data_IF_393190744094
#
_entry.id   IF_393190744094
#
_cell.length_a   1.000
_cell.length_b   1.000
_cell.length_c   1.000
_cell.angle_alpha   90.00
_cell.angle_beta   90.00
_cell.angle_gamma   90.00
#
_symmetry.space_group_name_H-M   'P 1'
#
loop_
_entity.id
_entity.type
_entity.pdbx_description
1 polymer ?
#
# COMPACT_ATOMS: atom_id res chain seq x y z
N UNK A 1 -51.07 -32.67 4.03
CA UNK A 1 -50.19 -31.31 3.78
C UNK A 1 -48.66 -30.90 4.91
N UNK A 2 -48.47 -31.56 6.04
CA UNK A 2 -47.17 -31.45 6.56
C UNK A 2 -45.54 -32.04 6.04
N UNK A 3 -46.11 -32.98 5.15
CA UNK A 3 -44.53 -33.67 3.93
C UNK A 3 -44.68 -32.62 3.30
N UNK A 4 -45.52 -31.99 2.25
CA UNK A 4 -45.39 -31.23 1.31
C UNK A 4 -44.49 -30.03 1.85
N UNK A 5 -44.97 -29.19 2.61
CA UNK A 5 -44.07 -28.54 3.42
C UNK A 5 -42.65 -28.77 3.76
N UNK A 6 -42.06 -29.87 4.53
CA UNK A 6 -40.71 -29.95 4.49
C UNK A 6 -39.68 -30.61 3.38
N UNK A 7 -40.55 -30.36 2.27
CA UNK A 7 -39.64 -31.11 0.87
C UNK A 7 -39.15 -29.82 0.42
N UNK A 8 -40.32 -28.79 0.79
CA UNK A 8 -39.86 -27.10 0.00
C UNK A 8 -38.94 -26.33 0.36
N UNK A 9 -39.17 -26.79 2.01
CA UNK A 9 -38.34 -26.07 3.30
C UNK A 9 -36.60 -26.45 2.69
N UNK A 10 -36.72 -28.16 2.55
CA UNK A 10 -35.21 -28.82 1.90
C UNK A 10 -34.88 -27.90 1.00
N UNK A 11 -35.64 -28.04 -0.03
CA UNK A 11 -35.55 -27.29 -1.50
C UNK A 11 -34.64 -25.75 -1.29
N UNK A 12 -35.67 -25.53 -0.26
CA UNK A 12 -35.28 -23.66 -0.49
C UNK A 12 -33.96 -23.60 0.08
N UNK A 13 -33.57 -24.57 1.41
CA UNK A 13 -32.25 -24.17 2.24
C UNK A 13 -31.00 -24.90 1.36
N UNK A 14 -31.50 -25.79 0.58
CA UNK A 14 -30.32 -26.63 -0.77
C UNK A 14 -30.07 -25.24 -2.19
N UNK A 15 -30.93 -25.17 -2.33
CA UNK A 15 -30.64 -23.52 -3.62
C UNK A 15 -30.10 -22.17 -2.21
N UNK A 16 -30.05 -22.38 -1.62
CA UNK A 16 -29.41 -21.01 -0.80
C UNK A 16 -28.00 -21.40 -0.18
N UNK A 17 -27.86 -22.57 -0.03
CA UNK A 17 -26.74 -23.04 0.36
C UNK A 17 -26.03 -23.03 -0.64
N UNK A 18 -26.63 -23.55 -1.96
CA UNK A 18 -26.21 -23.56 -3.58
C UNK A 18 -25.48 -21.99 -4.30
N UNK A 19 -26.26 -21.43 -4.33
CA UNK A 19 -25.83 -19.47 -4.00
C UNK A 19 -25.03 -19.38 -3.44
N UNK A 20 -25.07 -19.49 -2.17
CA UNK A 20 -23.92 -19.34 -1.40
C UNK A 20 -22.18 -19.99 -1.50
N UNK A 21 -22.37 -21.15 -1.71
CA UNK A 21 -21.23 -21.86 -2.28
C UNK A 21 -21.07 -21.36 -3.99
N UNK A 22 -22.54 -21.23 -4.57
CA UNK A 22 -21.47 -20.19 -6.01
C UNK A 22 -20.93 -19.12 -5.86
N UNK A 23 -21.51 -18.19 -4.77
CA UNK A 23 -21.20 -17.06 -4.52
C UNK A 23 -19.74 -17.12 -3.98
N UNK A 24 -18.90 -18.42 -3.01
CA UNK A 24 -17.94 -18.44 -2.91
C UNK A 24 -16.79 -19.36 -3.75
N UNK A 25 -17.31 -19.10 -5.34
CA UNK A 25 -16.81 -19.12 -6.63
C UNK A 25 -15.48 -18.01 -6.37
N UNK A 26 -14.42 -17.89 -5.91
CA UNK A 26 -13.66 -16.99 -5.79
C UNK A 26 -13.50 -16.40 -7.75
N UNK A 27 -14.09 -15.10 -7.17
CA UNK A 27 -13.79 -14.17 -8.41
C UNK A 27 -12.59 -14.12 -9.01
N UNK A 28 -12.33 -14.61 -10.24
CA UNK A 28 -11.04 -15.05 -10.94
C UNK A 28 -10.29 -13.33 -10.60
N UNK A 29 -9.32 -13.48 -10.13
CA UNK A 29 -8.47 -12.18 -10.01
C UNK A 29 -8.34 -11.63 -11.94
N UNK A 30 -8.88 -10.44 -11.93
CA UNK A 30 -8.57 -9.79 -13.36
C UNK A 30 -7.40 -8.91 -13.54
N UNK A 31 -6.42 -9.72 -14.36
CA UNK A 31 -5.09 -9.87 -14.72
C UNK A 31 -5.20 -8.71 -15.83
N UNK A 32 -6.43 -8.15 -16.43
CA UNK A 32 -6.03 -6.48 -17.14
C UNK A 32 -5.37 -5.66 -17.12
N UNK A 33 -4.80 -5.29 -16.01
CA UNK A 33 -3.67 -4.21 -15.74
C UNK A 33 -2.45 -4.56 -15.58
N UNK A 34 -1.90 -3.63 -15.81
CA UNK A 34 -0.06 -4.32 -15.15
C UNK A 34 -0.16 -4.33 -14.01
N UNK A 35 0.50 -4.94 -12.57
CA UNK A 35 0.39 -5.16 -11.69
C UNK A 35 1.85 -4.62 -10.77
N UNK A 36 1.71 -3.21 -10.04
CA UNK A 36 3.13 -2.83 -8.95
C UNK A 36 3.08 -3.19 -7.85
N UNK A 37 3.85 -3.31 -7.18
CA UNK A 37 3.94 -3.25 -5.83
C UNK A 37 4.45 -2.20 -5.38
N UNK A 38 4.30 -1.15 -4.46
CA UNK A 38 4.38 0.16 -4.23
C UNK A 38 4.07 0.17 -2.71
N UNK A 39 4.70 0.78 -1.39
CA UNK A 39 4.30 1.14 -0.88
C UNK A 39 5.04 2.68 0.38
N UNK A 40 4.59 2.93 1.44
CA UNK A 40 4.40 3.91 2.10
C UNK A 40 6.19 3.79 3.11
N UNK A 41 7.24 4.43 3.33
CA UNK A 41 8.02 4.90 4.19
C UNK A 41 8.42 6.31 4.55
N UNK A 42 9.04 6.05 5.89
CA UNK A 42 9.24 7.21 6.41
C UNK A 42 9.32 7.42 7.88
N UNK A 43 9.48 8.64 8.62
CA UNK A 43 9.45 8.37 9.93
C UNK A 43 8.03 8.73 10.78
N UNK A 44 7.99 7.61 11.73
CA UNK A 44 6.71 7.80 12.48
C UNK A 44 6.10 9.04 12.75
N UNK A 45 4.54 9.19 12.81
CA UNK A 45 3.96 10.10 12.94
C UNK A 45 3.99 11.02 11.31
N UNK A 46 4.97 10.74 10.77
CA UNK A 46 4.62 11.66 9.16
C UNK A 46 3.74 11.28 8.55
N UNK A 47 2.54 10.42 8.63
CA UNK A 47 1.44 9.85 8.57
C UNK A 47 1.19 9.09 7.22
N UNK A 48 2.18 8.19 7.42
CA UNK A 48 1.99 7.11 6.48
C UNK A 48 0.47 6.49 5.85
N UNK A 49 0.41 5.94 7.25
CA UNK A 49 -1.22 4.94 7.15
C UNK A 49 -2.09 6.12 6.75
N UNK A 50 -2.12 7.53 6.87
CA UNK A 50 -3.14 8.46 7.03
C UNK A 50 -2.79 8.14 5.03
N UNK A 51 -2.03 8.38 4.76
CA UNK A 51 -2.06 8.79 3.28
C UNK A 51 -2.66 7.42 2.17
N UNK A 52 -2.14 6.05 3.03
CA UNK A 52 -2.25 4.36 2.59
C UNK A 52 -4.02 4.97 2.47
N UNK A 53 -4.45 5.21 3.85
CA UNK A 53 -6.18 5.93 3.91
C UNK A 53 -6.44 6.69 2.94
N UNK A 54 -5.88 8.00 2.88
CA UNK A 54 -6.73 9.15 1.77
C UNK A 54 -6.37 8.09 0.22
N UNK A 55 -5.43 7.45 0.04
CA UNK A 55 -5.38 6.97 -1.34
C UNK A 55 -6.40 6.17 -1.69
N UNK A 56 -6.99 5.10 -1.02
CA UNK A 56 -8.00 4.20 -1.11
C UNK A 56 -9.14 4.67 -1.08
N UNK A 57 -9.48 5.74 0.18
CA UNK A 57 -10.56 6.58 0.20
C UNK A 57 -10.88 7.65 -0.77
N UNK A 58 -9.69 8.13 -1.59
CA UNK A 58 -10.09 9.22 -2.92
C UNK A 58 -10.09 8.12 -4.27
N UNK A 59 -9.43 7.27 -4.39
CA UNK A 59 -9.53 6.61 -5.26
C UNK A 59 -10.94 5.69 -5.25
N UNK A 60 -11.41 5.04 -4.18
CA UNK A 60 -13.31 4.67 -4.27
C UNK A 60 -14.19 5.52 -4.51
N UNK A 61 -13.93 7.08 -4.36
CA UNK A 61 -14.67 8.27 -4.73
C UNK A 61 -14.88 8.71 -6.58
N UNK A 62 -13.80 8.64 -6.27
CA UNK A 62 -13.12 9.25 -7.87
C UNK A 62 -12.80 8.23 -9.51
N UNK A 63 -12.36 7.18 -8.98
CA UNK A 63 -12.68 5.79 -9.78
C UNK A 63 -13.31 4.41 -9.12
N UNK A 64 -14.59 4.91 -8.97
CA UNK A 64 -14.94 3.48 -8.28
C UNK A 64 -15.27 2.69 -9.07
N UNK A 65 -14.86 1.46 -8.61
CA UNK A 65 -14.49 -0.46 -9.11
C UNK A 65 -14.73 -1.22 -8.08
N UNK A 66 -14.52 -2.22 -8.36
CA UNK A 66 -14.52 -3.65 -7.71
C UNK A 66 -13.49 -3.55 -6.44
N UNK A 67 -12.61 -3.45 -6.90
CA UNK A 67 -11.05 -3.15 -6.10
C UNK A 67 -11.05 -2.09 -5.29
N UNK A 68 -11.55 -0.48 -5.57
CA UNK A 68 -11.46 0.56 -4.70
C UNK A 68 -12.21 0.24 -4.25
N UNK A 69 -12.02 0.20 -2.38
CA UNK A 69 -12.70 -0.04 -1.71
C UNK A 69 -12.22 0.75 -0.13
N UNK A 70 -12.98 2.10 0.18
CA UNK A 70 -12.18 3.12 1.12
C UNK A 70 -11.79 1.41 2.55
N UNK A 71 -10.74 2.22 2.53
CA UNK A 71 -10.00 1.42 4.36
C UNK A 71 -9.52 2.81 4.94
N UNK A 72 -10.08 2.56 6.56
CA UNK A 72 -10.56 3.38 7.34
C UNK A 72 -8.47 2.82 8.18
N UNK A 73 -8.34 4.14 9.00
CA UNK A 73 -6.98 4.08 9.53
C UNK A 73 -6.60 2.72 10.65
N UNK A 74 -8.22 2.06 11.49
CA UNK A 74 -8.29 1.33 12.08
C UNK A 74 -8.44 -0.13 11.24
N UNK A 75 -8.77 -0.30 10.09
CA UNK A 75 -8.63 -1.33 8.94
C UNK A 75 -7.46 -1.66 8.21
N UNK A 76 -6.36 -0.68 8.82
CA UNK A 76 -5.14 -0.87 8.35
C UNK A 76 -4.02 -1.52 9.45
N UNK A 77 -3.83 -0.60 10.39
CA UNK A 77 -3.47 -1.02 11.35
C UNK A 77 -4.74 -1.82 12.62
N UNK A 78 -4.63 -2.79 11.80
CA UNK A 78 -5.76 -4.47 12.17
C UNK A 78 -5.89 -4.46 13.71
N UNK A 79 -4.00 -4.84 14.18
CA UNK A 79 -3.99 -5.53 15.23
C UNK A 79 -3.86 -4.88 16.96
N UNK A 80 -4.49 -5.23 17.69
CA UNK A 80 -4.60 -4.72 19.13
C UNK A 80 -3.70 -3.75 19.42
N UNK A 81 -2.50 -4.34 19.49
CA UNK A 81 -1.49 -3.39 19.80
C UNK A 81 -0.81 -2.28 18.65
N UNK A 82 -1.09 -2.43 17.57
CA UNK A 82 -1.21 -1.41 16.80
C UNK A 82 -2.42 -0.23 17.12
N UNK A 83 -3.41 -0.47 17.75
CA UNK A 83 -4.61 0.40 17.81
C UNK A 83 -4.26 0.95 19.08
N UNK A 84 -4.07 0.29 20.39
CA UNK A 84 -3.22 0.82 21.96
C UNK A 84 -2.08 1.78 21.70
N UNK A 85 -1.30 1.48 20.89
CA UNK A 85 -0.11 2.03 20.68
C UNK A 85 -0.29 3.37 19.65
N UNK A 86 -1.41 3.47 18.58
CA UNK A 86 -1.13 4.15 17.71
C UNK A 86 0.04 4.41 16.43
N UNK A 87 0.63 3.17 16.59
CA UNK A 87 2.07 2.96 15.42
C UNK A 87 1.28 1.73 14.71
N UNK A 88 1.93 2.02 13.34
CA UNK A 88 1.93 0.28 12.91
C UNK A 88 2.89 -0.21 13.31
N UNK A 89 2.89 -1.22 13.19
CA UNK A 89 4.16 -2.31 13.96
C UNK A 89 4.33 -3.55 12.85
N UNK A 90 3.04 -4.61 12.11
CA UNK A 90 3.36 -5.11 10.93
C UNK A 90 2.71 -4.34 9.76
N UNK A 91 3.60 -4.82 8.56
CA UNK A 91 3.63 -4.79 7.58
C UNK A 91 1.89 -4.69 7.32
N UNK A 92 1.21 -3.87 6.91
CA UNK A 92 0.23 -3.50 6.03
C UNK A 92 -0.12 -3.86 4.37
N UNK A 93 -0.91 -4.82 4.29
CA UNK A 93 -1.82 -4.61 2.56
C UNK A 93 -2.76 -4.62 2.34
N UNK A 94 -3.02 -3.41 1.31
CA UNK A 94 -4.03 -3.13 0.41
C UNK A 94 -4.20 -2.90 -1.18
N UNK A 95 -4.83 -3.38 -1.17
CA UNK A 95 -5.27 -3.08 -3.12
C UNK A 95 -6.15 -1.87 -3.35
N UNK A 96 -5.44 -1.86 -4.45
CA UNK A 96 -6.49 -0.55 -5.11
C UNK A 96 -5.78 -0.62 -6.44
N UNK A 97 -6.58 0.09 -7.79
CA UNK A 97 -6.29 0.43 -8.96
C UNK A 97 -6.52 1.46 -9.27
N UNK A 98 -5.74 2.45 -10.36
CA UNK A 98 -5.59 3.36 -11.24
C UNK A 98 -6.76 3.26 -12.75
N UNK A 99 -6.40 4.21 -13.27
CA UNK A 99 -7.28 3.86 -14.76
C UNK A 99 -6.04 3.00 -15.35
N UNK A 100 -4.83 3.60 -15.29
CA UNK A 100 -3.87 2.20 -15.89
C UNK A 100 -3.57 1.18 -15.29
N UNK A 101 -2.94 0.90 -14.09
CA UNK A 101 -2.14 0.06 -13.36
C UNK A 101 -3.08 -0.50 -11.82
N UNK A 102 -3.10 -1.92 -11.28
CA UNK A 102 -3.43 -2.54 -10.56
C UNK A 102 -2.02 -2.41 -9.25
N UNK A 103 -2.28 -1.73 -8.13
CA UNK A 103 -1.40 -1.75 -7.01
C UNK A 103 -1.37 -2.64 -6.04
N UNK A 104 -0.51 -3.58 -5.10
CA UNK A 104 -0.10 -3.81 -4.14
C UNK A 104 0.13 -2.56 -3.15
N UNK A 105 -0.05 -2.03 -2.38
CA UNK A 105 0.03 -0.93 -1.66
C UNK A 105 0.59 -1.22 0.28
N UNK A 106 1.41 -1.41 0.09
CA UNK A 106 2.51 -2.01 1.61
C UNK A 106 2.95 -0.77 2.41
N UNK A 107 1.77 -0.70 3.18
CA UNK A 107 2.59 0.96 4.44
C UNK A 107 3.20 -0.29 5.36
N UNK A 108 4.21 0.56 5.76
CA UNK A 108 6.02 -0.43 6.68
C UNK A 108 5.49 0.44 7.56
N UNK A 109 5.80 -0.27 8.68
CA UNK A 109 6.03 0.85 10.05
C UNK A 109 7.09 2.08 9.99
N UNK A 110 6.77 2.91 11.06
CA UNK A 110 7.98 3.94 11.07
C UNK A 110 9.13 3.70 12.36
N UNK A 111 8.58 3.12 13.29
CA UNK A 111 9.38 3.20 14.31
C UNK A 111 10.46 2.30 14.43
N UNK A 112 11.71 2.67 15.13
CA UNK A 112 13.01 2.15 14.60
C UNK A 112 12.87 0.29 15.03
N UNK A 113 11.99 0.26 16.62
CA UNK A 113 12.48 -0.92 17.10
C UNK A 113 11.29 -2.34 16.03
N UNK A 114 10.84 -1.20 14.84
CA UNK A 114 10.45 -2.43 13.76
C UNK A 114 10.86 -2.39 12.50
N UNK A 115 11.90 -2.00 12.56
CA UNK A 115 13.06 -1.85 11.31
C UNK A 115 13.03 -3.46 10.36
N UNK A 116 12.88 -4.23 11.34
CA UNK A 116 12.96 -6.00 10.32
C UNK A 116 11.78 -5.67 9.65
N UNK A 117 10.65 -5.59 10.16
CA UNK A 117 9.38 -5.32 9.14
C UNK A 117 9.34 -4.60 8.25
N UNK A 118 10.01 -3.13 8.36
CA UNK A 118 10.22 -2.47 7.32
C UNK A 118 11.05 -3.07 6.12
N UNK A 119 12.27 -3.40 6.63
CA UNK A 119 13.13 -4.29 5.23
C UNK A 119 12.57 -5.21 4.79
N UNK A 120 11.37 -5.88 5.39
CA UNK A 120 10.67 -7.36 4.82
C UNK A 120 10.07 -6.66 3.85
N UNK A 121 9.23 -5.24 4.08
CA UNK A 121 7.84 -5.00 3.55
C UNK A 121 8.50 -4.52 2.50
N UNK A 122 10.27 -3.30 2.79
CA UNK A 122 10.64 -2.59 1.16
C UNK A 122 10.79 -3.41 0.68
N UNK A 123 11.63 -4.81 0.86
CA UNK A 123 11.89 -5.81 -0.69
C UNK A 123 11.20 -6.13 -1.29
N UNK A 124 10.01 -6.14 -1.00
CA UNK A 124 8.98 -6.52 -2.07
C UNK A 124 8.33 -5.41 -2.67
N UNK A 125 8.23 -4.12 -2.71
CA UNK A 125 8.34 -2.90 -3.28
C UNK A 125 9.08 -2.65 -4.82
N UNK A 126 7.94 -2.14 -6.03
CA UNK A 126 9.03 -2.02 -7.43
C UNK A 126 9.19 -0.53 -6.82
N UNK A 127 8.72 0.03 -6.19
CA UNK A 127 8.55 1.74 -5.92
C UNK A 127 8.28 1.84 -4.60
N UNK A 128 8.62 2.98 -3.82
CA UNK A 128 7.99 3.74 -2.56
C UNK A 128 7.36 5.17 -2.53
N UNK A 129 6.90 5.47 -1.90
CA UNK A 129 6.32 7.06 -1.31
C UNK A 129 7.04 6.83 -0.27
N UNK A 130 7.98 7.84 -0.26
CA UNK A 130 8.38 8.86 1.01
C UNK A 130 7.81 9.65 1.72
N UNK A 131 7.37 9.83 2.57
CA UNK A 131 6.23 10.28 3.42
C UNK A 131 7.18 11.42 4.23
N UNK A 132 7.41 12.62 4.64
CA UNK A 132 8.03 13.96 5.19
C UNK A 132 6.80 14.52 5.48
N UNK A 133 6.72 14.76 7.26
CA UNK A 133 5.91 15.83 7.21
C UNK A 133 6.46 17.08 7.25
N UNK A 134 5.61 18.05 6.94
CA UNK A 134 6.37 19.55 6.35
C UNK A 134 6.65 20.39 7.75
N UNK A 135 6.35 20.01 8.80
CA UNK A 135 6.62 20.86 9.78
C UNK A 135 7.59 19.87 10.63
N UNK A 136 7.88 19.04 10.03
CA UNK A 136 9.30 18.44 11.11
C UNK A 136 10.48 18.35 10.23
N UNK A 137 10.28 18.29 8.87
CA UNK A 137 11.40 18.19 7.92
C UNK A 137 11.78 16.27 8.17
N UNK A 138 13.07 16.07 7.54
CA UNK A 138 13.56 15.01 7.58
C UNK A 138 14.20 14.66 8.55
N UNK A 139 13.26 13.34 9.49
CA UNK A 139 13.63 12.85 10.70
C UNK A 139 14.92 11.23 10.81
N UNK A 140 15.42 11.24 11.89
CA UNK A 140 16.27 10.49 11.98
C UNK A 140 15.72 8.91 11.19
N UNK A 141 14.67 8.30 11.17
CA UNK A 141 14.15 7.69 10.65
C UNK A 141 14.00 7.30 9.17
N UNK A 142 13.68 8.88 8.83
CA UNK A 142 13.77 9.01 7.29
C UNK A 142 14.85 8.57 7.24
N UNK A 143 15.90 9.05 6.58
CA UNK A 143 17.16 8.68 6.74
C UNK A 143 17.60 7.19 6.68
N UNK A 144 16.88 6.31 7.68
CA UNK A 144 17.78 5.13 7.91
C UNK A 144 16.58 4.24 6.78
N UNK A 145 15.11 4.67 6.60
CA UNK A 145 14.91 4.01 5.81
C UNK A 145 15.19 4.25 3.84
N UNK A 146 15.62 5.65 3.73
CA UNK A 146 15.64 5.69 2.30
C UNK A 146 17.11 5.55 2.36
N UNK A 147 18.15 5.09 3.14
CA UNK A 147 19.39 3.95 3.56
C UNK A 147 19.03 2.41 3.18
N UNK A 148 17.78 1.89 4.72
CA UNK A 148 17.54 0.63 3.62
C UNK A 148 16.34 0.15 2.61
N UNK A 149 15.79 0.99 1.98
CA UNK A 149 15.36 0.62 0.69
C UNK A 149 16.13 0.85 -0.31
N UNK A 150 17.41 1.86 -0.47
CA UNK A 150 18.21 1.38 -1.36
C UNK A 150 19.31 0.20 -1.49
N UNK A 151 19.49 -0.61 0.10
CA UNK A 151 19.73 -1.60 -0.11
C UNK A 151 19.15 -2.93 -0.51
N UNK A 152 17.81 -2.66 -0.32
CA UNK A 152 16.94 -3.83 -0.46
C UNK A 152 16.51 -3.70 -1.61
N UNK A 153 17.01 -3.01 -2.54
CA UNK A 153 16.74 -2.73 -3.93
C UNK A 153 15.60 -1.77 -4.52
N UNK A 154 15.03 -0.90 -3.53
CA UNK A 154 14.02 -0.19 -4.36
C UNK A 154 14.71 1.11 -5.65
N UNK A 155 14.68 1.37 -6.25
CA UNK A 155 14.98 1.65 -7.25
C UNK A 155 14.32 3.19 -7.64
N UNK A 156 13.00 3.18 -7.25
CA UNK A 156 12.10 4.10 -7.60
C UNK A 156 11.17 5.12 -6.22
N UNK A 157 11.67 6.46 -5.76
CA UNK A 157 11.60 7.00 -4.58
C UNK A 157 10.10 8.01 -5.63
N UNK A 158 9.05 8.72 -5.00
CA UNK A 158 8.32 9.37 -4.89
C UNK A 158 8.20 10.04 -3.78
N UNK A 159 8.33 11.02 -3.03
CA UNK A 159 8.26 12.26 -2.02
C UNK A 159 6.98 12.73 -1.76
N UNK A 160 6.14 12.20 -1.09
CA UNK A 160 5.19 13.15 -0.25
C UNK A 160 5.24 13.82 1.08
N UNK A 161 5.10 15.42 0.76
CA UNK A 161 5.18 16.09 1.81
C UNK A 161 3.92 16.45 2.61
N UNK A 162 3.88 15.94 3.90
CA UNK A 162 2.62 15.44 3.97
C UNK A 162 1.89 16.73 4.80
N UNK A 163 1.00 17.58 5.30
CA UNK A 163 0.92 18.20 6.68
C UNK A 163 1.23 19.18 5.91
N UNK A 164 0.88 19.86 4.75
CA UNK A 164 1.35 21.21 4.38
C UNK A 164 0.05 22.15 4.60
N UNK A 165 -0.73 22.01 5.28
CA UNK A 165 -1.83 22.54 6.19
C UNK A 165 -1.94 22.86 6.92
N UNK A 166 -0.48 22.76 7.76
CA UNK A 166 -0.19 22.94 9.07
C UNK A 166 1.15 24.10 8.95
N UNK A 167 1.51 23.98 7.91
CA UNK A 167 2.35 25.50 7.49
C UNK A 167 1.99 26.40 6.51
N UNK A 168 2.26 27.96 7.07
CA UNK A 168 1.90 29.10 6.40
C UNK A 168 2.93 29.62 5.67
N UNK A 169 4.21 29.51 5.58
CA UNK A 169 5.41 29.35 5.40
C UNK A 169 5.57 28.90 4.18
N UNK A 170 5.66 29.60 2.80
CA UNK A 170 6.04 28.10 1.48
C UNK A 170 7.72 28.99 1.70
N UNK A 171 8.36 29.71 1.98
CA UNK A 171 9.63 29.34 2.35
C UNK A 171 10.49 28.25 3.00
N UNK A 172 9.54 28.33 4.19
CA UNK A 172 9.87 26.95 5.05
C UNK A 172 9.15 25.55 4.25
N UNK A 173 8.65 25.62 3.56
CA UNK A 173 8.41 24.38 2.43
C UNK A 173 9.10 23.92 1.63
N UNK A 174 10.00 24.98 0.59
CA UNK A 174 11.01 25.00 0.08
C UNK A 174 12.51 24.16 0.71
N UNK A 175 12.63 25.20 1.61
CA UNK A 175 14.04 24.53 2.38
C UNK A 175 13.70 22.99 2.55
N UNK A 176 12.14 22.78 3.26
CA UNK A 176 12.11 21.43 3.34
C UNK A 176 12.82 20.20 1.80
N UNK A 177 11.61 20.96 1.14
CA UNK A 177 12.20 20.37 -0.01
C UNK A 177 13.34 20.23 -0.35
N UNK A 178 14.13 21.16 -0.20
CA UNK A 178 15.76 21.23 -0.66
C UNK A 178 16.59 20.04 0.27
N UNK A 179 16.34 20.56 1.56
CA UNK A 179 16.78 19.33 2.95
C UNK A 179 16.14 17.97 2.32
N UNK A 180 14.96 17.19 1.60
CA UNK A 180 14.83 16.39 0.77
C UNK A 180 15.65 15.81 0.13
N UNK A 181 15.87 16.85 -0.63
CA UNK A 181 16.59 16.47 -2.41
C UNK A 181 17.75 16.03 -2.09
N UNK A 182 18.57 16.93 -1.20
CA UNK A 182 19.85 16.75 -0.76
C UNK A 182 20.31 15.35 0.15
N UNK A 183 19.42 15.30 0.66
CA UNK A 183 19.26 14.08 2.00
C UNK A 183 18.96 12.50 0.79
N UNK A 184 18.24 12.59 -0.52
CA UNK A 184 18.11 11.37 -0.98
C UNK A 184 19.13 11.30 -2.15
N UNK A 185 19.38 12.20 -2.57
CA UNK A 185 21.62 12.30 -3.08
C UNK A 185 22.67 12.13 -2.82
N UNK A 186 22.27 12.58 -1.08
CA UNK A 186 23.61 11.53 -0.06
C UNK A 186 23.34 9.77 -0.17
N UNK A 187 22.38 9.32 -0.68
CA UNK A 187 21.79 8.04 -0.43
C UNK A 187 21.80 7.54 -1.56
N UNK A 188 22.57 8.21 -3.07
CA UNK A 188 22.05 7.62 -4.35
C UNK A 188 21.12 7.70 -4.91
N UNK A 189 20.35 8.06 -4.36
CA UNK A 189 18.86 8.50 -5.79
C UNK A 189 18.91 10.05 -6.13
N UNK A 190 18.25 9.86 -7.82
CA UNK A 190 18.67 11.14 -8.18
C UNK A 190 17.85 12.36 -7.77
N UNK A 191 17.79 12.64 -6.43
CA UNK A 191 17.79 13.85 -5.53
C UNK A 191 16.75 15.27 -6.72
N UNK A 192 17.39 15.35 -7.35
CA UNK A 192 17.38 16.92 -8.08
C UNK A 192 15.79 15.92 -9.33
N UNK A 193 15.85 14.64 -9.95
CA UNK A 193 14.68 14.56 -10.67
C UNK A 193 13.72 13.76 -10.12
N UNK A 194 13.46 13.53 -8.68
CA UNK A 194 12.76 12.76 -8.06
C UNK A 194 11.61 13.56 -7.73
N UNK A 195 10.00 13.16 -8.06
CA UNK A 195 8.57 14.36 -8.02
C UNK A 195 8.49 14.21 -6.40
N UNK A 196 8.38 15.49 -6.36
CA UNK A 196 7.96 15.82 -5.21
C UNK A 196 6.29 16.50 -4.92
N UNK A 197 5.58 15.85 -4.13
CA UNK A 197 4.43 16.67 -4.45
C UNK A 197 3.85 16.80 -2.43
N UNK A 198 3.04 17.89 -2.44
CA UNK A 198 3.04 18.79 -1.80
C UNK A 198 1.67 18.52 -1.14
N UNK A 199 1.09 18.17 -0.06
CA UNK A 199 -0.08 17.74 0.12
C UNK A 199 -0.19 17.65 1.94
N UNK A 200 -1.72 17.18 2.00
CA UNK A 200 -2.29 17.07 3.64
C UNK A 200 -3.18 16.13 3.09
N UNK A 201 -2.81 14.48 3.68
CA UNK A 201 -3.32 13.29 3.54
C UNK A 201 -4.82 13.12 4.77
N UNK A 202 -4.79 13.86 5.36
CA UNK A 202 -5.39 13.95 6.52
C UNK A 202 -6.83 14.74 6.01
N UNK A 203 -6.71 16.26 5.11
CA UNK A 203 -7.43 17.31 4.69
C UNK A 203 -8.13 16.16 3.41
N UNK A 204 -7.30 15.66 2.79
CA UNK A 204 -8.08 14.30 1.48
C UNK A 204 -8.70 13.47 1.97
N UNK A 205 -8.64 12.98 3.29
CA UNK A 205 -9.26 12.05 3.74
C UNK A 205 -10.82 12.59 4.35
N UNK A 206 -10.61 13.87 4.86
CA UNK A 206 -11.87 14.35 5.08
C UNK A 206 -12.73 15.34 4.28
N UNK A 207 -11.96 14.89 2.84
CA UNK A 207 -12.82 15.09 2.11
C UNK A 207 -12.95 16.74 1.22
N UNK A 208 -11.79 17.19 1.42
CA UNK A 208 -11.12 18.81 1.05
C UNK A 208 -10.80 18.29 -1.01
N UNK A 209 -11.37 18.86 -1.38
CA UNK A 209 -11.31 18.62 -3.02
C UNK A 209 -10.02 19.47 -3.34
N UNK A 210 -9.81 20.03 -3.00
CA UNK A 210 -8.01 20.86 -3.30
C UNK A 210 -7.06 19.34 -2.75
N UNK A 211 -7.03 18.75 -1.88
CA UNK A 211 -6.25 17.77 -1.08
C UNK A 211 -6.67 16.63 -2.33
N UNK A 212 -7.74 16.35 -2.33
CA UNK A 212 -8.45 14.74 -3.27
C UNK A 212 -7.53 15.03 -4.62
N UNK A 213 -7.75 16.28 -5.26
CA UNK A 213 -7.23 16.42 -6.84
C UNK A 213 -5.47 16.26 -6.43
N UNK A 214 -5.01 16.50 -5.72
CA UNK A 214 -3.39 16.44 -5.17
C UNK A 214 -3.03 14.74 -5.15
N UNK A 215 -3.96 14.22 -3.92
CA UNK A 215 -3.91 12.72 -3.85
C UNK A 215 -3.88 11.84 -5.32
N UNK A 216 -5.01 12.53 -5.87
CA UNK A 216 -5.16 12.16 -7.02
C UNK A 216 -3.89 12.13 -8.82
N UNK A 217 -3.21 13.29 -8.07
CA UNK A 217 -1.66 14.05 -8.71
C UNK A 217 -1.01 13.21 -8.46
N UNK A 218 -0.77 12.90 -7.03
CA UNK A 218 0.36 11.45 -6.80
C UNK A 218 0.43 10.29 -7.30
N UNK A 219 -1.02 9.50 -7.38
CA UNK A 219 -0.90 8.43 -8.12
C UNK A 219 -0.93 8.39 -9.86
N UNK A 220 -1.15 9.62 -10.24
CA UNK A 220 -0.75 9.77 -11.49
C UNK A 220 0.52 10.18 -11.88
N UNK A 221 1.29 10.76 -11.23
CA UNK A 221 3.05 10.45 -10.67
C UNK A 221 3.59 9.09 -10.43
N UNK A 222 2.67 8.64 -10.11
CA UNK A 222 2.94 7.09 -9.30
C UNK A 222 3.06 5.77 -11.02
N UNK A 223 1.76 6.29 -11.08
CA UNK A 223 1.55 5.64 -13.24
C UNK A 223 2.90 6.01 -13.70
N UNK A 224 3.47 6.97 -13.90
CA UNK A 224 4.22 7.78 -15.11
C UNK A 224 5.83 7.41 -14.80
N UNK A 225 6.15 7.37 -13.15
CA UNK A 225 7.27 7.75 -12.72
C UNK A 225 7.78 6.30 -12.15
N UNK A 226 7.05 5.38 -11.71
CA UNK A 226 7.53 4.17 -11.45
C UNK A 226 7.15 3.33 -12.62
N UNK A 227 8.21 2.22 -13.18
CA UNK A 227 8.22 1.63 -14.40
C UNK A 227 7.15 0.66 -13.90
N UNK A 228 6.95 -0.25 -15.36
CA UNK A 228 6.41 -1.70 -15.03
C UNK A 228 7.54 -2.37 -14.55
N UNK A 229 7.29 -3.19 -13.45
CA UNK A 229 8.62 -4.18 -12.98
C UNK A 229 8.58 -5.44 -14.31
N UNK A 230 10.10 -5.04 -14.59
CA UNK A 230 10.19 -6.72 -15.58
C UNK A 230 9.98 -7.89 -14.51
N UNK A 231 9.58 -8.89 -15.00
CA UNK A 231 9.37 -10.05 -14.41
C UNK A 231 10.27 -11.18 -15.26
N UNK A 232 11.26 -11.91 -14.53
CA UNK A 232 11.88 -12.61 -14.91
C UNK A 232 11.42 -14.46 -15.35
N UNK A 233 10.39 -14.60 -15.71
CA UNK A 233 9.31 -15.85 -16.07
C UNK A 233 10.09 -16.95 -16.38
N UNK A 234 11.09 -16.71 -17.32
CA UNK A 234 11.71 -18.32 -17.66
C UNK A 234 12.94 -18.76 -16.69
N UNK A 235 13.18 -18.35 -16.15
CA UNK A 235 13.66 -18.64 -14.58
C UNK A 235 13.18 -19.34 -13.77
N UNK A 236 13.62 -20.37 -12.60
CA UNK A 236 13.37 -21.24 -11.73
C UNK A 236 12.89 -20.58 -11.30
N UNK A 237 11.09 -20.96 -10.31
CA UNK A 237 10.40 -20.08 -9.28
C UNK A 237 11.10 -19.86 -8.25
N UNK A 238 10.98 -18.59 -7.51
CA UNK A 238 11.82 -18.10 -6.45
C UNK A 238 10.64 -17.19 -5.81
N UNK A 239 10.59 -17.50 -4.83
CA UNK A 239 9.50 -17.08 -3.49
C UNK A 239 9.79 -16.63 -2.46
N UNK A 240 10.39 -15.48 -1.78
CA UNK A 240 10.97 -15.19 -0.62
C UNK A 240 9.42 -15.33 0.19
N UNK A 241 9.65 -15.90 1.32
CA UNK A 241 8.72 -16.27 2.32
C UNK A 241 8.62 -15.39 3.84
N UNK A 242 7.51 -14.84 3.01
CA UNK A 242 7.12 -13.33 4.04
C UNK A 242 6.21 -13.84 5.47
N UNK A 243 5.64 -14.82 5.21
CA UNK A 243 4.92 -15.22 6.22
C UNK A 243 4.11 -16.74 6.18
N UNK A 244 4.41 -17.60 7.46
CA UNK A 244 3.89 -19.02 7.31
C UNK A 244 2.97 -19.15 8.52
N UNK A 245 1.56 -19.55 7.89
CA UNK A 245 0.46 -20.43 8.97
C UNK A 245 0.16 -21.32 8.08
N UNK A 246 -0.90 -22.02 9.72
CA UNK A 246 -1.63 -23.24 9.42
C UNK A 246 -3.20 -22.77 9.06
N UNK A 247 -3.71 -23.46 7.90
CA UNK A 247 -5.33 -23.34 7.69
C UNK A 247 -5.48 -24.78 7.89
N UNK A 248 -6.58 -25.27 9.04
CA UNK A 248 -7.29 -26.19 9.12
C UNK A 248 -7.62 -26.83 7.90
N UNK A 249 -7.42 -28.00 7.59
CA UNK A 249 -8.12 -28.67 6.57
C UNK A 249 -7.16 -28.14 4.97
N UNK A 250 -5.99 -27.47 5.16
CA UNK A 250 -5.09 -27.38 3.90
C UNK A 250 -3.93 -27.27 4.37
N UNK A 251 -3.45 -27.58 5.26
CA UNK A 251 -2.13 -27.71 6.27
C UNK A 251 -1.37 -26.09 6.15
N UNK A 252 0.06 -26.14 5.92
CA UNK A 252 0.83 -25.77 5.75
C UNK A 252 0.93 -24.01 4.53
N UNK A 253 0.46 -22.78 4.98
CA UNK A 253 0.42 -22.00 3.91
C UNK A 253 1.72 -21.05 3.76
N UNK A 254 2.41 -20.71 2.63
CA UNK A 254 3.69 -19.79 3.21
C UNK A 254 3.05 -18.62 1.98
N UNK A 255 3.05 -17.19 2.40
CA UNK A 255 3.01 -16.25 1.79
C UNK A 255 4.02 -15.28 1.04
N UNK A 256 4.03 -14.64 0.59
CA UNK A 256 5.42 -13.85 -0.28
C UNK A 256 5.01 -13.59 -1.63
N UNK A 257 5.96 -12.21 -1.99
CA UNK A 257 5.89 -12.24 -3.54
C UNK A 257 6.61 -13.42 -4.37
N UNK A 258 6.00 -13.17 -5.37
CA UNK A 258 6.78 -14.34 -6.40
C UNK A 258 8.07 -13.31 -7.21
N UNK A 259 9.32 -13.49 -6.67
CA UNK A 259 9.99 -12.42 -7.28
C UNK A 259 10.14 -13.01 -8.86
N UNK A 260 10.38 -14.61 -9.31
CA UNK A 260 10.79 -15.31 -10.36
C UNK A 260 10.52 -15.94 -10.78
N UNK A 261 10.44 -16.60 -12.11
CA UNK A 261 9.62 -18.09 -12.46
C UNK A 261 7.77 -17.76 -12.36
N UNK A 262 7.30 -18.82 -12.30
CA UNK A 262 5.61 -18.83 -13.16
C UNK A 262 5.40 -19.82 -12.29
N UNK A 263 4.07 -19.90 -11.54
CA UNK A 263 3.40 -20.86 -10.79
C UNK A 263 2.07 -21.32 -11.33
N UNK A 264 1.52 -22.20 -11.20
CA UNK A 264 0.41 -23.01 -11.73
C UNK A 264 -0.76 -23.08 -10.36
N UNK A 265 -1.81 -22.28 -10.80
CA UNK A 265 -2.93 -23.22 -10.12
C UNK A 265 -3.22 -24.44 -10.31
N UNK A 266 -3.32 -25.23 -9.36
CA UNK A 266 -4.04 -26.74 -9.80
C UNK A 266 -5.43 -26.52 -9.60
#
# INVERSE_FOLDING_TARGET
QGKLDCIAYCLSIKYILLEAFTQMAKEKYDRSKPHVNIGTIGHVDHGKTTLTAAITTVLARRLPSSVNQPKDYASIDAAPEERERGITINTAHVEYETAKRHYAHIDAPGHADYVKNMITGAAQMDGAILVVASTDGPMPQTREHILLSRQVGVKHLIVFMNKVDLVDDEELLELVEMEIRDLLSEYDFPGDDIPVIQGSALKALEGDSKYEDIIMDLMNTVDEYIPEPERDTDKPLLLPVEDVFSITGRGTVASGRIDRGVVRVN
#
